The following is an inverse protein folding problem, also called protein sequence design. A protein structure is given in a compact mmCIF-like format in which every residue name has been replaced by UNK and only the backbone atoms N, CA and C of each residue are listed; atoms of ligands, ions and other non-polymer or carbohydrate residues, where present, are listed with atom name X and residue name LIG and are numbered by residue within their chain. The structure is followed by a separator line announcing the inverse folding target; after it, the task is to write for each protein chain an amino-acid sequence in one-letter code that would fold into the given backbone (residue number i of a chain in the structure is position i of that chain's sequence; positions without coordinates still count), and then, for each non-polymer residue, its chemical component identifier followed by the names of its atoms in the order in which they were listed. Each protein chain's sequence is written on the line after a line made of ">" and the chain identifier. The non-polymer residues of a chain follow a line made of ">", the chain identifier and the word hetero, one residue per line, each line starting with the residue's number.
data_IF_832639319234
#
_entry.id   IF_832639319234
#
_cell.length_a   1.000
_cell.length_b   1.000
_cell.length_c   1.000
_cell.angle_alpha   90.00
_cell.angle_beta   90.00
_cell.angle_gamma   90.00
#
_symmetry.space_group_name_H-M   'P 1'
#
loop_
_entity.id
_entity.type
_entity.pdbx_description
1 polymer ?
#
# COMPACT_ATOMS: atom_id res chain seq x y z
N UNK A 1 31.73 5.36 2.96
CA UNK A 1 31.59 5.67 1.53
C UNK A 1 30.57 6.30 1.51
N UNK A 2 30.57 7.68 1.14
CA UNK A 2 29.77 8.72 0.92
C UNK A 2 28.61 8.84 1.06
N UNK A 3 28.06 9.43 2.12
CA UNK A 3 26.79 10.31 2.77
C UNK A 3 26.54 11.43 1.94
N UNK A 4 26.68 11.34 0.25
CA UNK A 4 25.61 12.74 -0.17
C UNK A 4 24.75 12.54 0.51
N UNK A 5 24.46 13.63 1.14
CA UNK A 5 22.99 14.05 1.70
C UNK A 5 21.88 14.11 0.80
N UNK A 6 21.69 13.59 -0.04
CA UNK A 6 20.44 14.11 -1.20
C UNK A 6 19.26 14.48 -0.43
N UNK A 7 18.75 15.67 -0.88
CA UNK A 7 17.66 15.93 0.69
C UNK A 7 16.45 14.90 0.29
N UNK A 8 15.90 13.94 1.38
CA UNK A 8 15.12 13.43 2.13
C UNK A 8 14.30 13.85 3.33
N UNK A 9 12.91 14.09 2.83
CA UNK A 9 12.01 14.57 3.93
C UNK A 9 11.64 13.64 4.70
N UNK A 10 12.75 12.32 4.68
CA UNK A 10 12.75 11.32 5.97
C UNK A 10 13.32 11.91 6.78
N UNK A 11 14.57 12.86 6.47
CA UNK A 11 15.82 13.08 7.73
C UNK A 11 15.31 13.90 8.76
N UNK A 12 13.57 14.75 8.47
CA UNK A 12 13.55 15.44 9.27
C UNK A 12 12.15 14.71 10.38
N UNK A 13 12.13 13.46 10.41
CA UNK A 13 11.44 12.54 11.27
C UNK A 13 12.90 11.73 12.00
N UNK A 14 12.61 11.90 13.40
CA UNK A 14 13.52 11.23 14.54
C UNK A 14 13.20 9.82 14.61
N UNK A 15 14.03 9.50 14.45
CA UNK A 15 14.52 7.73 14.55
C UNK A 15 14.58 6.93 12.62
N UNK A 16 13.57 7.76 11.45
CA UNK A 16 13.94 7.86 10.28
C UNK A 16 15.06 7.95 9.64
N UNK A 17 16.02 9.20 10.31
CA UNK A 17 16.61 9.95 9.46
C UNK A 17 18.01 8.95 9.76
N UNK A 18 17.97 8.08 10.86
CA UNK A 18 19.28 6.97 10.42
C UNK A 18 18.81 5.76 9.80
N UNK A 19 17.99 5.54 9.09
CA UNK A 19 17.96 4.43 7.96
C UNK A 19 18.09 4.48 6.99
N UNK A 20 18.26 3.90 6.03
CA UNK A 20 18.30 4.07 4.79
C UNK A 20 17.33 4.57 3.80
N UNK A 21 16.50 5.25 2.71
CA UNK A 21 15.74 5.92 2.44
C UNK A 21 14.60 5.17 2.02
N UNK A 22 15.07 4.22 1.07
CA UNK A 22 14.36 3.08 1.01
C UNK A 22 13.22 2.30 1.76
N UNK A 23 14.37 2.06 3.38
CA UNK A 23 13.67 1.46 4.50
C UNK A 23 12.39 2.57 4.86
N UNK A 24 13.35 3.63 5.35
CA UNK A 24 12.28 5.17 5.81
C UNK A 24 10.89 4.98 5.12
N UNK A 25 11.12 5.31 3.37
CA UNK A 25 9.83 4.97 3.05
C UNK A 25 9.11 3.57 2.75
N UNK A 26 9.67 2.62 2.45
CA UNK A 26 9.07 1.33 3.14
C UNK A 26 7.95 1.37 4.54
N UNK A 27 8.74 1.79 5.43
CA UNK A 27 7.97 1.73 6.98
C UNK A 27 6.72 3.10 7.06
N UNK A 28 7.18 4.23 6.58
CA UNK A 28 6.03 5.46 6.37
C UNK A 28 4.46 4.76 5.02
N UNK A 29 5.34 4.06 3.89
CA UNK A 29 4.16 3.39 3.19
C UNK A 29 3.06 2.56 4.11
N UNK A 30 4.09 1.83 4.47
CA UNK A 30 3.11 0.90 5.74
C UNK A 30 2.54 0.95 6.41
N UNK A 31 2.89 2.02 7.35
CA UNK A 31 2.07 2.75 8.51
C UNK A 31 1.02 3.94 7.39
N UNK A 32 0.91 4.52 6.21
CA UNK A 32 -0.05 4.94 6.17
C UNK A 32 -1.21 3.66 5.44
N UNK A 33 -0.51 2.84 4.77
CA UNK A 33 -1.73 1.48 4.61
C UNK A 33 -2.43 0.83 5.59
N UNK A 34 -1.59 0.90 6.87
CA UNK A 34 -2.41 0.23 7.88
C UNK A 34 -3.17 1.29 8.41
N UNK A 35 -2.95 2.46 8.32
CA UNK A 35 -3.97 3.50 8.90
C UNK A 35 -5.50 3.57 7.70
N UNK A 36 -4.89 3.74 6.84
CA UNK A 36 -5.98 3.33 5.64
C UNK A 36 -6.83 2.27 6.19
N UNK A 37 -6.48 1.49 6.35
CA UNK A 37 -7.12 -0.61 6.78
C UNK A 37 -7.69 -0.31 7.76
N UNK A 38 -7.35 0.56 9.54
CA UNK A 38 -7.78 0.43 10.26
C UNK A 38 -8.96 1.57 10.00
N UNK A 39 -9.11 2.77 9.42
CA UNK A 39 -9.78 3.82 9.05
C UNK A 39 -11.31 2.85 8.47
N UNK A 40 -10.84 2.43 7.29
CA UNK A 40 -11.75 1.41 6.76
C UNK A 40 -12.73 0.68 7.42
N UNK A 41 -11.72 0.15 8.14
CA UNK A 41 -12.55 -1.14 9.24
C UNK A 41 -13.33 -0.32 10.45
N UNK A 42 -12.89 0.57 10.84
CA UNK A 42 -13.40 1.49 12.35
C UNK A 42 -14.68 2.14 10.88
N UNK A 43 -14.75 2.86 10.23
CA UNK A 43 -15.54 3.19 9.15
C UNK A 43 -17.03 2.20 9.10
N UNK A 44 -16.25 1.08 8.67
CA UNK A 44 -17.29 -0.36 8.49
C UNK A 44 -18.07 -0.61 9.16
N UNK A 45 -17.04 -0.63 10.55
CA UNK A 45 -18.00 -0.67 11.81
C UNK A 45 -19.20 0.35 12.39
N UNK A 46 -18.92 1.66 11.81
CA UNK A 46 -20.04 2.78 12.49
C UNK A 46 -21.29 3.00 11.66
N UNK A 47 -20.89 2.18 10.21
CA UNK A 47 -22.27 2.47 9.26
C UNK A 47 -23.01 1.08 9.82
N UNK A 48 -24.74 1.24 10.30
CA UNK A 48 -25.47 0.52 10.94
C UNK A 48 -26.23 -0.21 9.58
N UNK A 49 -26.49 0.55 8.06
CA UNK A 49 -27.22 0.19 7.16
C UNK A 49 -26.25 0.47 5.71
N UNK A 50 -25.53 -0.77 5.97
CA UNK A 50 -24.91 -1.33 4.11
C UNK A 50 -25.29 -1.12 3.06
N UNK A 51 -27.21 -1.20 3.35
CA UNK A 51 -27.82 -1.57 2.43
C UNK A 51 -28.35 -0.82 1.05
N UNK A 52 -27.09 0.68 1.61
CA UNK A 52 -27.67 1.79 0.77
C UNK A 52 -26.49 2.58 0.63
N UNK A 53 -25.60 2.31 -0.05
CA UNK A 53 -24.27 3.52 -0.61
C UNK A 53 -24.96 5.47 0.06
N UNK A 54 -24.78 6.01 0.56
CA UNK A 54 -24.79 7.23 0.30
C UNK A 54 -24.70 8.31 -0.65
N UNK A 55 -25.30 8.90 -0.58
CA UNK A 55 -25.12 10.07 -2.16
C UNK A 55 -24.03 10.69 -2.11
N UNK A 56 -22.92 10.45 -1.05
CA UNK A 56 -21.92 11.72 -0.95
C UNK A 56 -20.40 10.58 -0.81
N UNK A 57 -19.18 11.17 -1.27
CA UNK A 57 -17.97 10.91 -1.17
C UNK A 57 -17.58 10.33 0.12
N UNK A 58 -17.91 9.38 1.07
CA UNK A 58 -17.48 9.46 2.24
C UNK A 58 -16.36 8.01 2.43
N UNK A 59 -15.48 8.09 3.58
CA UNK A 59 -13.93 7.20 3.02
C UNK A 59 -14.33 6.03 3.01
N UNK A 60 -15.68 5.76 3.52
CA UNK A 60 -16.07 4.46 3.48
C UNK A 60 -16.35 3.96 1.93
N UNK A 61 -17.42 5.08 1.01
CA UNK A 61 -17.70 4.66 -0.17
C UNK A 61 -15.98 4.28 -1.14
N UNK A 62 -15.35 5.75 -0.74
CA UNK A 62 -14.06 5.53 -1.15
C UNK A 62 -13.41 4.46 -1.14
N UNK A 63 -13.54 3.94 0.35
CA UNK A 63 -12.51 2.37 0.17
C UNK A 63 -13.49 1.43 -0.15
N UNK A 64 -14.43 1.34 -0.32
CA UNK A 64 -15.54 0.15 -0.91
C UNK A 64 -15.45 0.13 -2.58
N UNK A 65 -15.50 1.58 -3.41
CA UNK A 65 -15.08 1.65 -4.56
C UNK A 65 -13.25 1.22 -4.89
N UNK A 66 -12.47 1.56 -3.86
CA UNK A 66 -10.77 0.96 -4.44
C UNK A 66 -11.08 -0.47 -4.43
N UNK A 67 -11.65 -1.25 -3.35
CA UNK A 67 -11.30 -2.27 -2.93
C UNK A 67 -12.49 -3.17 -4.31
N UNK A 68 -13.47 -2.64 -4.30
CA UNK A 68 -14.04 -3.44 -5.21
C UNK A 68 -13.49 -3.70 -6.82
N UNK A 69 -13.04 -2.17 -7.41
CA UNK A 69 -12.16 -2.33 -8.58
C UNK A 69 -11.02 -2.87 -8.75
N UNK A 70 -10.16 -2.83 -7.69
CA UNK A 70 -8.97 -3.58 -7.63
C UNK A 70 -9.66 -5.53 -7.18
N UNK A 71 -10.68 -6.10 -6.91
CA UNK A 71 -11.07 -7.19 -7.08
C UNK A 71 -11.61 -7.42 -8.27
N UNK A 72 -12.27 -6.87 -9.01
CA UNK A 72 -12.85 -7.03 -10.67
C UNK A 72 -11.85 -6.83 -11.75
N UNK A 73 -10.14 -6.34 -11.04
CA UNK A 73 -8.83 -6.77 -12.01
C UNK A 73 -8.69 -8.16 -11.23
N UNK A 74 -8.63 -8.41 -9.91
CA UNK A 74 -8.04 -9.73 -9.36
C UNK A 74 -9.14 -11.03 -10.27
N UNK A 75 -10.51 -10.72 -10.37
CA UNK A 75 -11.20 -11.67 -11.37
C UNK A 75 -10.91 -11.49 -12.35
N UNK A 76 -10.25 -10.53 -13.29
CA UNK A 76 -10.45 -10.34 -14.36
C UNK A 76 -9.23 -11.71 -14.92
N UNK A 77 -8.29 -11.47 -14.33
CA UNK A 77 -6.97 -12.81 -14.14
C UNK A 77 -6.42 -13.53 -13.36
N UNK A 78 -7.48 -13.98 -12.62
CA UNK A 78 -7.50 -15.16 -11.66
C UNK A 78 -8.78 -15.54 -11.60
N UNK A 79 -9.87 -15.21 -12.37
CA UNK A 79 -11.45 -15.53 -12.01
C UNK A 79 -11.98 -15.86 -10.50
N UNK A 80 -12.20 -17.47 -10.44
CA UNK A 80 -12.63 -17.29 -8.87
C UNK A 80 -11.23 -17.77 -8.02
N UNK A 81 -10.37 -18.05 -8.10
CA UNK A 81 -9.48 -17.85 -7.60
C UNK A 81 -9.24 -16.72 -6.84
N UNK A 82 -9.53 -15.52 -7.59
CA UNK A 82 -9.70 -14.17 -7.04
C UNK A 82 -9.76 -13.93 -5.43
N UNK A 83 -10.65 -14.30 -4.66
CA UNK A 83 -11.12 -14.34 -3.60
C UNK A 83 -9.97 -14.77 -2.60
N UNK A 84 -9.49 -16.15 -3.06
CA UNK A 84 -8.03 -16.61 -1.72
C UNK A 84 -6.86 -15.19 -2.14
N UNK A 85 -6.50 -15.12 -3.36
CA UNK A 85 -5.33 -14.26 -3.62
C UNK A 85 -5.40 -12.88 -3.03
N UNK A 86 -6.30 -12.02 -3.20
CA UNK A 86 -6.87 -10.80 -3.22
C UNK A 86 -6.16 -10.14 -2.02
N UNK A 87 -6.60 -10.70 -0.86
CA UNK A 87 -6.28 -9.94 0.26
C UNK A 87 -4.66 -9.53 0.02
N UNK A 88 -3.32 -10.85 -0.34
CA UNK A 88 -2.18 -10.07 -0.50
C UNK A 88 -1.98 -9.44 -1.67
N UNK A 89 -2.81 -9.56 -3.21
CA UNK A 89 -2.40 -8.68 -3.95
C UNK A 89 -3.05 -7.96 -3.95
N UNK A 90 -4.16 -7.15 -3.65
CA UNK A 90 -4.57 -6.06 -3.48
C UNK A 90 -3.65 -5.14 -2.64
N UNK A 91 -3.54 -5.53 -1.58
CA UNK A 91 -2.10 -4.90 -0.26
C UNK A 91 -0.82 -4.52 -1.41
N UNK A 92 -0.46 -5.89 -1.68
CA UNK A 92 0.89 -5.61 -2.80
C UNK A 92 0.80 -4.49 -3.83
N UNK A 93 -0.44 -4.90 -4.99
CA UNK A 93 -0.86 -3.50 -5.62
C UNK A 93 -0.91 -2.16 -4.91
N UNK A 94 -1.66 -1.76 -3.67
CA UNK A 94 -1.57 -0.56 -2.83
C UNK A 94 -0.05 -0.33 -2.45
N UNK A 95 0.69 -0.91 -1.56
CA UNK A 95 1.89 -0.95 -1.03
C UNK A 95 2.93 0.01 -2.88
N UNK A 96 2.54 -0.97 -3.79
CA UNK A 96 3.77 -0.65 -4.56
C UNK A 96 2.80 0.80 -5.82
N UNK A 97 2.20 0.95 -5.58
CA UNK A 97 1.40 1.82 -6.47
C UNK A 97 1.26 2.85 -5.78
N UNK A 98 1.29 3.04 -4.59
CA UNK A 98 1.53 4.16 -3.38
C UNK A 98 3.16 4.60 -3.30
N UNK A 99 3.82 3.94 -3.23
CA UNK A 99 5.66 4.02 -3.37
C UNK A 99 5.68 5.06 -4.83
N UNK A 100 5.04 4.25 -5.68
CA UNK A 100 5.62 4.42 -7.37
C UNK A 100 5.15 6.03 -7.39
N UNK A 101 4.04 6.29 -6.70
CA UNK A 101 3.43 7.70 -6.51
C UNK A 101 4.16 8.91 -5.35
N UNK A 102 4.59 8.63 -4.50
CA UNK A 102 5.50 8.79 -3.51
C UNK A 102 6.46 9.29 -4.34
N UNK A 103 7.65 8.03 -5.11
CA UNK A 103 8.21 8.87 -6.21
C UNK A 103 8.31 10.16 -7.05
N UNK A 104 6.93 9.89 -7.56
CA UNK A 104 6.90 11.37 -7.89
C UNK A 104 6.90 12.73 -7.14
N UNK A 105 7.33 12.68 -5.93
CA UNK A 105 7.41 13.39 -5.19
C UNK A 105 8.79 14.28 -4.47
N UNK A 106 9.29 15.09 -5.00
CA UNK A 106 10.45 15.97 -5.37
C UNK A 106 11.10 15.78 -3.74
N UNK A 107 12.35 14.69 -4.12
CA UNK A 107 13.01 14.91 -2.30
C UNK A 107 12.85 13.51 -1.65
N UNK A 108 11.34 12.54 -2.21
CA UNK A 108 11.26 11.23 -1.84
C UNK A 108 11.90 10.33 -2.44
N UNK A 109 12.51 9.31 -2.24
CA UNK A 109 12.90 8.25 -2.64
C UNK A 109 11.92 6.92 -1.97
N UNK A 110 11.51 6.20 -2.98
CA UNK A 110 9.94 4.93 -2.59
C UNK A 110 11.17 4.18 -2.63
N UNK A 111 10.07 3.13 -2.15
CA UNK A 111 10.89 1.96 -1.40
C UNK A 111 11.29 0.95 -2.85
N UNK A 112 10.37 1.25 -3.53
CA UNK A 112 10.29 0.30 -4.89
C UNK A 112 11.47 0.74 -5.56
N UNK A 113 12.60 1.82 -5.82
CA UNK A 113 13.97 2.18 -6.39
C UNK A 113 14.51 1.23 -5.83
N UNK A 114 14.85 0.79 -4.56
CA UNK A 114 15.83 -0.44 -4.23
C UNK A 114 15.64 -1.88 -5.00
N UNK A 115 16.48 -2.70 -5.31
CA UNK A 115 16.18 -3.65 -5.77
C UNK A 115 15.49 -4.61 -5.29
N UNK A 116 16.10 -4.96 -3.25
CA UNK A 116 16.07 -5.57 -2.47
C UNK A 116 14.39 -5.54 -1.75
N UNK A 117 14.05 -4.57 -2.27
CA UNK A 117 12.83 -4.60 -1.66
C UNK A 117 11.58 -5.17 -2.90
N UNK A 118 11.84 -4.95 -4.09
CA UNK A 118 11.13 -5.50 -5.35
C UNK A 118 11.59 -6.99 -5.47
N UNK A 119 12.70 -7.37 -4.89
CA UNK A 119 12.88 -9.16 -4.60
C UNK A 119 11.95 -9.60 -3.28
N UNK A 120 12.00 -8.71 -2.51
CA UNK A 120 11.23 -8.84 -0.98
C UNK A 120 9.55 -9.07 -1.39
N UNK A 121 9.34 -8.41 -1.82
CA UNK A 121 8.16 -8.72 -2.39
C UNK A 121 7.73 -9.68 -3.75
N UNK A 122 8.28 -9.90 -4.69
CA UNK A 122 7.91 -11.25 -5.60
C UNK A 122 8.78 -12.29 -5.18
N UNK A 123 9.50 -12.46 -3.95
CA UNK A 123 10.23 -13.73 -3.45
C UNK A 123 9.14 -14.31 -2.41
N UNK A 124 8.55 -13.33 -1.86
CA UNK A 124 7.31 -13.53 -0.79
C UNK A 124 5.95 -13.90 -1.97
N UNK A 125 5.30 -13.45 -3.17
CA UNK A 125 4.27 -13.79 -3.66
C UNK A 125 4.15 -15.07 -4.47
N UNK A 126 5.86 -15.09 -4.93
CA UNK A 126 6.36 -16.72 -5.53
C UNK A 126 5.94 -17.55 -4.50
N UNK A 127 6.74 -17.96 -3.09
CA UNK A 127 6.77 -18.81 -1.89
C UNK A 127 5.44 -18.82 -1.46
N UNK A 128 4.18 -17.64 -1.55
CA UNK A 128 2.80 -17.71 -1.14
C UNK A 128 2.25 -18.55 -1.84
N UNK A 129 2.75 -18.37 -3.37
CA UNK A 129 1.86 -19.26 -4.36
C UNK A 129 2.08 -20.60 -4.97
N UNK A 130 3.44 -20.98 -4.45
CA UNK A 130 3.57 -22.42 -4.75
C UNK A 130 3.48 -23.05 -3.62
N UNK A 131 3.04 -22.69 -2.18
CA UNK A 131 3.24 -23.46 -1.09
C UNK A 131 1.17 -23.89 -0.39
#
# INVERSE_FOLDING_TARGET
>A
MEHEAHFSWFSYVPGLAALPNHIAAAIFVSVLLCLFAVAARVSLARHKNYLVPPSRLTFLNFSDLVSENLYKLSQMVMGNHAHTYFPIVGTLFLFIFINNLLGLFPGASPATDNVNTTLACGAFVFIYYNY
#
